data_IF_453622341248
#
_entry.id   IF_453622341248
#
_cell.length_a   1.000
_cell.length_b   1.000
_cell.length_c   1.000
_cell.angle_alpha   90.00
_cell.angle_beta   90.00
_cell.angle_gamma   90.00
#
_symmetry.space_group_name_H-M   'P 1'
#
loop_
_entity.id
_entity.type
_entity.pdbx_description
1 polymer ?
#
# COMPACT_ATOMS: atom_id res chain seq x y z
N UNK A 1 4.09 -4.31 13.11
CA UNK A 1 5.24 -3.32 12.13
C UNK A 1 6.75 -3.38 11.46
N UNK A 2 7.46 -3.95 12.70
CA UNK A 2 9.26 -4.43 12.45
C UNK A 2 9.11 -5.83 11.25
N UNK A 3 8.02 -6.55 11.48
CA UNK A 3 8.23 -8.16 11.09
C UNK A 3 8.24 -7.42 9.84
N UNK A 4 6.67 -6.93 9.30
CA UNK A 4 6.53 -6.26 7.64
C UNK A 4 7.55 -5.14 7.44
N UNK A 5 7.67 -4.63 7.83
CA UNK A 5 9.12 -3.79 6.77
C UNK A 5 10.12 -4.30 6.91
N UNK A 6 10.62 -5.75 7.15
CA UNK A 6 11.80 -6.48 7.16
C UNK A 6 11.69 -7.24 5.72
N UNK A 7 10.44 -7.68 5.93
CA UNK A 7 9.77 -8.78 4.75
C UNK A 7 9.72 -7.91 3.48
N UNK A 8 9.29 -7.04 3.65
CA UNK A 8 9.26 -5.42 2.45
C UNK A 8 10.45 -5.24 2.04
N UNK A 9 11.77 -5.18 2.85
CA UNK A 9 12.55 -4.71 2.32
C UNK A 9 13.67 -6.11 1.96
N UNK A 10 13.21 -7.36 2.46
CA UNK A 10 13.87 -8.38 1.59
C UNK A 10 13.02 -8.80 0.44
N UNK A 11 12.15 -8.28 0.27
CA UNK A 11 11.54 -8.65 -1.41
C UNK A 11 11.73 -7.36 -2.37
N UNK A 12 12.21 -5.98 -1.38
CA UNK A 12 12.83 -5.07 -2.50
C UNK A 12 14.05 -5.36 -2.68
N UNK A 13 15.42 -5.82 -2.05
CA UNK A 13 16.30 -6.33 -2.27
C UNK A 13 15.85 -7.47 -3.42
N UNK A 14 15.21 -8.58 -3.32
CA UNK A 14 15.12 -9.59 -4.12
C UNK A 14 14.81 -9.19 -5.55
N UNK A 15 14.18 -8.36 -5.64
CA UNK A 15 13.58 -7.51 -7.12
C UNK A 15 14.51 -6.37 -7.73
N UNK A 16 15.31 -6.23 -6.85
CA UNK A 16 16.50 -4.80 -7.24
C UNK A 16 15.90 -3.47 -7.31
N UNK A 17 14.89 -3.20 -5.90
CA UNK A 17 14.44 -2.00 -5.94
C UNK A 17 15.10 -1.17 -5.13
N UNK A 18 14.85 -0.22 -4.55
CA UNK A 18 15.81 0.37 -4.08
C UNK A 18 15.60 0.19 -2.33
N UNK A 19 16.39 0.27 -1.73
CA UNK A 19 16.43 -0.01 -0.17
C UNK A 19 17.68 1.22 0.39
N UNK A 20 17.26 1.92 1.33
CA UNK A 20 18.06 2.48 1.90
C UNK A 20 18.41 2.58 3.47
N UNK A 21 19.10 2.61 3.82
CA UNK A 21 19.35 2.55 4.83
C UNK A 21 20.00 3.79 6.38
N UNK A 22 19.26 4.89 5.32
CA UNK A 22 18.54 5.91 6.38
C UNK A 22 17.65 6.40 5.74
N UNK A 23 16.93 7.35 6.31
CA UNK A 23 15.91 8.66 5.53
C UNK A 23 16.04 9.40 4.40
N UNK A 24 15.28 8.76 3.59
CA UNK A 24 15.96 10.38 1.78
C UNK A 24 14.41 10.05 1.77
N UNK A 25 14.92 11.14 0.88
CA UNK A 25 13.30 11.37 -0.03
C UNK A 25 13.48 10.37 -1.25
N UNK A 26 12.25 10.03 -2.04
CA UNK A 26 12.61 9.43 -3.36
C UNK A 26 13.11 9.86 -4.41
N UNK A 27 13.56 9.67 -5.08
CA UNK A 27 14.22 10.61 -6.32
C UNK A 27 12.96 10.46 -7.18
N UNK A 28 12.54 11.95 -7.70
CA UNK A 28 11.96 12.54 -7.81
C UNK A 28 12.17 13.85 -9.22
N UNK A 29 11.47 14.10 -9.88
CA UNK A 29 11.78 15.38 -10.82
C UNK A 29 10.46 16.48 -10.25
N UNK A 30 11.05 17.41 -9.61
CA UNK A 30 9.56 18.60 -9.08
C UNK A 30 8.35 18.99 -9.82
N UNK A 31 9.01 19.32 -11.11
CA UNK A 31 7.80 19.81 -12.21
C UNK A 31 6.76 18.53 -12.09
N UNK A 32 6.98 17.29 -12.37
CA UNK A 32 6.16 15.77 -13.24
C UNK A 32 5.65 15.58 -11.45
N UNK A 33 6.18 15.59 -10.55
CA UNK A 33 5.91 15.58 -9.27
C UNK A 33 4.65 16.39 -8.62
N UNK A 34 4.74 17.61 -8.96
CA UNK A 34 4.10 18.87 -8.65
C UNK A 34 2.62 18.86 -9.76
N UNK A 35 3.08 18.12 -10.86
CA UNK A 35 1.91 18.22 -11.80
C UNK A 35 1.10 17.31 -11.06
N UNK A 36 1.52 15.40 -11.23
CA UNK A 36 0.74 14.51 -10.23
C UNK A 36 0.28 14.98 -8.88
N UNK A 37 0.73 15.42 -8.13
CA UNK A 37 0.17 16.33 -6.88
C UNK A 37 -0.97 17.36 -7.25
N UNK A 38 -1.31 18.08 -8.07
CA UNK A 38 -2.19 18.67 -8.47
C UNK A 38 -3.41 17.89 -9.14
N UNK A 39 -2.84 16.73 -10.17
CA UNK A 39 -4.00 15.49 -10.35
C UNK A 39 -4.61 14.99 -9.70
N UNK A 40 -3.95 14.40 -8.46
CA UNK A 40 -4.44 14.12 -7.26
C UNK A 40 -5.35 14.45 -6.40
N UNK A 41 -5.21 15.92 -6.37
CA UNK A 41 -6.06 17.33 -5.45
C UNK A 41 -7.26 17.43 -6.83
N UNK A 42 -7.20 17.26 -8.14
CA UNK A 42 -8.30 17.77 -8.74
C UNK A 42 -9.32 16.06 -8.27
N UNK A 43 -9.30 14.68 -8.06
CA UNK A 43 -9.64 13.97 -7.96
C UNK A 43 -10.01 13.46 -6.64
N UNK A 44 -9.64 14.47 -5.25
CA UNK A 44 -10.03 14.56 -4.48
C UNK A 44 -11.28 15.32 -4.30
N UNK A 45 -11.03 16.33 -5.39
CA UNK A 45 -12.47 17.50 -5.45
C UNK A 45 -13.46 16.53 -5.74
N UNK A 46 -13.62 15.86 -6.86
CA UNK A 46 -14.60 15.25 -7.42
C UNK A 46 -14.83 13.87 -6.49
N UNK A 47 -13.98 13.51 -5.25
CA UNK A 47 -14.33 12.42 -4.46
C UNK A 47 -15.18 13.14 -3.68
N UNK A 48 -14.69 14.13 -2.85
CA UNK A 48 -15.66 14.74 -1.99
C UNK A 48 -16.83 15.21 -2.89
N UNK A 49 -17.38 15.81 -3.75
CA UNK A 49 -18.30 16.16 -4.60
C UNK A 49 -19.21 15.11 -4.52
N UNK A 50 -18.75 13.30 -4.39
CA UNK A 50 -20.14 12.45 -4.77
C UNK A 50 -19.65 12.08 -2.97
N UNK A 51 -19.03 12.08 -1.84
CA UNK A 51 -19.21 11.78 -0.83
C UNK A 51 -20.32 12.01 0.05
N UNK A 52 -21.14 13.09 -0.59
CA UNK A 52 -22.61 13.66 0.41
C UNK A 52 -23.56 12.40 0.76
N UNK A 53 -23.32 11.18 -0.01
CA UNK A 53 -24.28 10.58 0.05
C UNK A 53 -24.61 9.23 1.47
N UNK A 54 -23.17 9.64 2.24
CA UNK A 54 -23.32 8.47 2.75
C UNK A 54 -22.01 7.36 3.33
N UNK A 55 -21.48 7.28 1.46
CA UNK A 55 -20.66 6.45 1.25
C UNK A 55 -19.44 6.16 2.33
N UNK A 56 -19.39 5.18 2.98
CA UNK A 56 -17.98 5.11 3.74
C UNK A 56 -17.02 4.66 2.67
N UNK A 57 -17.19 3.86 1.72
CA UNK A 57 -16.16 3.53 0.88
C UNK A 57 -15.49 5.06 0.13
N UNK A 58 -16.55 6.08 -0.08
CA UNK A 58 -15.96 7.53 -0.62
C UNK A 58 -15.24 8.28 0.19
N UNK A 59 -15.99 8.41 1.35
CA UNK A 59 -15.12 8.62 2.63
C UNK A 59 -13.44 8.46 2.59
N UNK A 60 -13.21 7.00 2.67
CA UNK A 60 -12.17 6.47 2.89
C UNK A 60 -11.11 6.87 1.24
N UNK A 61 -11.77 6.84 -0.09
CA UNK A 61 -10.97 7.24 -0.61
C UNK A 61 -10.65 8.65 -1.10
N UNK A 62 -11.28 9.44 -0.55
CA UNK A 62 -10.72 10.55 -0.31
C UNK A 62 -9.99 11.23 0.62
N UNK A 63 -10.03 10.20 2.06
CA UNK A 63 -9.09 10.61 3.15
C UNK A 63 -7.15 9.76 2.04
N UNK A 64 -7.69 8.89 1.31
CA UNK A 64 -6.43 8.04 0.64
C UNK A 64 -5.84 9.10 -0.06
N UNK A 65 -6.91 9.88 -1.15
CA UNK A 65 -6.33 10.55 -1.88
C UNK A 65 -5.53 12.07 -1.23
N UNK A 66 -6.39 12.87 -0.16
CA UNK A 66 -5.40 13.66 0.62
C UNK A 66 -4.37 13.36 0.70
N UNK A 67 -4.25 11.96 1.54
CA UNK A 67 -2.64 12.01 2.16
C UNK A 67 -1.51 11.80 0.96
N UNK A 68 -2.19 11.13 -0.03
CA UNK A 68 -1.32 10.86 -1.20
C UNK A 68 -1.09 12.16 -2.06
N UNK A 69 -2.10 12.87 -1.92
CA UNK A 69 -1.13 14.44 -2.89
C UNK A 69 -0.34 14.99 -1.64
N UNK A 70 -0.59 14.86 -0.10
CA UNK A 70 0.40 15.56 0.45
C UNK A 70 1.58 14.96 0.41
N UNK A 71 1.62 13.91 0.41
CA UNK A 71 2.89 13.08 0.31
C UNK A 71 3.83 13.25 -1.25
N UNK A 72 3.49 13.45 -2.22
CA UNK A 72 3.86 14.30 -3.60
C UNK A 72 4.22 15.65 -3.76
N UNK A 73 3.20 16.42 -2.69
CA UNK A 73 3.69 17.71 -3.07
C UNK A 73 5.23 17.85 -1.92
N UNK A 74 5.58 17.14 -0.48
CA UNK A 74 6.38 16.94 0.12
C UNK A 74 7.66 16.89 -0.76
N UNK A 75 7.48 15.60 -1.59
CA UNK A 75 8.25 14.97 -2.48
C UNK A 75 9.03 16.53 -3.57
N UNK A 76 8.46 16.96 -3.79
CA UNK A 76 8.05 17.88 -4.93
C UNK A 76 9.05 19.15 -4.32
N UNK A 77 8.46 19.55 -3.16
CA UNK A 77 9.13 20.43 -2.47
C UNK A 77 10.12 20.43 -1.97
N UNK A 78 11.11 18.75 -1.33
CA UNK A 78 12.45 18.43 -1.29
C UNK A 78 12.65 18.14 0.83
N UNK A 79 10.72 18.35 0.79
CA UNK A 79 10.80 17.81 2.82
C UNK A 79 10.70 16.79 2.83
N UNK A 80 11.71 16.48 3.25
CA UNK A 80 11.47 14.89 4.03
C UNK A 80 10.75 15.15 5.23
N UNK A 81 10.83 15.78 6.11
CA UNK A 81 9.50 15.74 7.38
C UNK A 81 8.29 15.75 6.87
N UNK A 82 7.76 17.04 5.68
CA UNK A 82 6.23 16.46 5.70
C UNK A 82 6.06 15.55 5.04
N UNK A 83 7.11 14.61 4.25
CA UNK A 83 6.85 13.60 3.51
C UNK A 83 6.90 12.38 4.15
N UNK A 84 7.82 12.38 5.10
CA UNK A 84 7.46 10.98 6.29
C UNK A 84 6.52 11.41 7.28
N UNK A 85 5.68 12.56 7.19
CA UNK A 85 4.23 12.79 8.23
C UNK A 85 3.37 12.55 7.07
N UNK A 86 3.62 12.77 6.29
CA UNK A 86 2.01 12.24 4.99
C UNK A 86 2.34 10.58 4.64
N UNK A 87 4.05 10.44 4.85
CA UNK A 87 3.81 8.70 4.75
C UNK A 87 2.90 7.60 5.85
N UNK A 88 2.99 8.70 7.12
CA UNK A 88 2.55 7.99 8.20
C UNK A 88 0.94 8.16 8.11
N UNK A 89 0.33 9.22 7.79
CA UNK A 89 -0.73 9.62 7.49
C UNK A 89 -1.62 8.65 6.64
N UNK A 90 -1.03 8.08 5.43
CA UNK A 90 -1.14 7.13 4.84
C UNK A 90 -1.41 6.09 5.27
N UNK A 91 -0.43 5.64 5.72
CA UNK A 91 -0.24 3.94 6.66
C UNK A 91 -1.72 4.17 7.45
N UNK A 92 -1.80 5.32 8.27
CA UNK A 92 -2.76 5.04 9.55
C UNK A 92 -4.11 5.37 8.76
N UNK A 93 -4.73 6.08 7.52
CA UNK A 93 -5.56 5.65 6.39
C UNK A 93 -5.67 4.33 6.30
N UNK A 94 -4.94 3.39 5.78
CA UNK A 94 -4.48 1.86 4.85
C UNK A 94 -5.32 1.34 5.93
N UNK A 95 -4.58 1.28 7.40
CA UNK A 95 -5.04 0.80 8.34
C UNK A 95 -6.29 0.99 8.78
N UNK A 96 -7.13 2.59 9.61
CA UNK A 96 -8.27 2.31 9.21
C UNK A 96 -9.07 2.04 8.03
N UNK A 97 -9.09 1.56 7.16
CA UNK A 97 -9.46 0.96 5.97
C UNK A 97 -9.60 -0.69 6.66
N UNK A 98 -8.72 -1.33 6.98
CA UNK A 98 -8.70 -2.38 7.86
C UNK A 98 -9.73 -2.65 8.92
N UNK A 99 -9.64 -1.59 9.48
CA UNK A 99 -10.52 -1.44 10.26
C UNK A 99 -11.86 -1.31 10.26
N UNK A 100 -12.31 -0.57 9.33
CA UNK A 100 -13.41 -0.36 8.91
C UNK A 100 -14.30 -1.35 8.20
N UNK A 101 -13.92 -1.91 7.49
CA UNK A 101 -13.66 -3.62 6.73
C UNK A 101 -13.86 -4.28 7.40
N UNK A 102 -13.39 -4.84 8.76
CA UNK A 102 -13.23 -6.10 9.93
C UNK A 102 -11.80 -6.48 8.84
N UNK A 103 -11.08 -6.39 8.06
CA UNK A 103 -10.29 -6.77 7.17
C UNK A 103 -9.06 -7.49 8.14
N UNK A 104 -8.81 -8.95 8.47
CA UNK A 104 -7.53 -9.58 9.02
C UNK A 104 -5.96 -9.05 7.89
N UNK A 105 -5.79 -7.58 8.63
CA UNK A 105 -4.44 -7.29 7.87
C UNK A 105 -3.71 -7.69 7.63
N UNK A 106 -2.83 -8.43 8.79
CA UNK A 106 -1.75 -9.11 9.30
C UNK A 106 -2.02 -10.27 8.60
N UNK A 107 -3.02 -11.35 8.24
CA UNK A 107 -3.19 -12.25 8.01
C UNK A 107 -3.09 -12.18 6.00
N UNK A 108 -3.99 -10.80 5.56
CA UNK A 108 -3.49 -10.53 4.42
C UNK A 108 -2.26 -10.49 3.93
N UNK A 109 -1.73 -9.51 4.98
CA UNK A 109 -0.14 -9.37 4.03
C UNK A 109 0.78 -10.54 4.47
N UNK A 110 0.54 -11.16 5.15
CA UNK A 110 1.61 -12.33 5.42
C UNK A 110 1.45 -13.09 4.05
N UNK A 111 0.12 -13.15 3.36
CA UNK A 111 -0.20 -13.75 2.26
C UNK A 111 0.44 -13.27 1.39
N UNK A 112 0.18 -12.01 1.14
CA UNK A 112 0.74 -11.26 -0.13
C UNK A 112 1.95 -11.06 -0.13
N UNK A 113 2.57 -11.27 0.99
CA UNK A 113 4.06 -11.26 0.85
C UNK A 113 5.17 -12.12 0.27
N UNK A 114 3.92 -13.79 0.86
CA UNK A 114 4.47 -15.01 0.31
C UNK A 114 4.25 -15.27 -0.97
N UNK A 115 2.97 -14.51 -1.64
CA UNK A 115 2.91 -14.80 -2.89
C UNK A 115 4.00 -13.75 -3.85
N UNK A 116 4.24 -12.48 -3.25
CA UNK A 116 5.27 -11.76 -3.85
C UNK A 116 6.43 -12.54 -3.82
N UNK A 117 7.02 -13.22 -2.44
CA UNK A 117 8.12 -14.06 -2.78
C UNK A 117 8.16 -15.31 -3.73
N UNK A 118 6.93 -15.73 -3.93
CA UNK A 118 6.77 -16.69 -5.59
C UNK A 118 7.72 -16.12 -6.67
N UNK A 119 7.44 -14.47 -6.85
CA UNK A 119 7.83 -14.18 -8.18
C UNK A 119 9.74 -14.11 -7.93
N UNK A 120 10.01 -14.00 -9.40
CA UNK A 120 11.13 -14.54 -9.94
C UNK A 120 11.88 -12.86 -9.83
N UNK A 121 13.05 -12.56 -10.00
CA UNK A 121 13.78 -11.64 -10.04
C UNK A 121 13.09 -10.32 -10.95
N UNK A 122 12.08 -9.01 -11.03
CA UNK A 122 12.00 -8.60 -12.13
C UNK A 122 13.58 -8.16 -13.12
N UNK A 123 12.70 -8.03 -14.27
CA UNK A 123 13.98 -7.36 -15.33
C UNK A 123 13.94 -5.79 -15.00
N UNK A 124 15.29 -5.40 -15.23
CA UNK A 124 15.51 -3.74 -15.07
C UNK A 124 14.01 -2.91 -15.61
N UNK A 125 13.42 -2.19 -14.88
CA UNK A 125 12.46 -0.98 -15.39
C UNK A 125 11.05 -1.51 -15.22
N UNK A 126 10.81 -2.75 -14.82
CA UNK A 126 9.33 -2.43 -14.05
C UNK A 126 9.37 -2.04 -12.62
N UNK A 127 9.23 -0.88 -12.54
CA UNK A 127 8.72 0.20 -11.39
C UNK A 127 8.24 -0.54 -9.64
N UNK A 128 9.34 -1.44 -9.36
CA UNK A 128 9.55 -2.22 -8.19
C UNK A 128 8.64 -3.52 -8.51
N UNK A 129 8.44 -3.69 -9.49
CA UNK A 129 7.12 -4.69 -9.80
C UNK A 129 7.45 -6.34 -10.23
N UNK A 130 7.96 -7.12 -9.52
CA UNK A 130 8.30 -8.48 -9.87
C UNK A 130 7.80 -9.07 -11.05
N UNK A 131 8.48 -10.39 -11.74
CA UNK A 131 7.83 -10.89 -12.95
C UNK A 131 7.27 -11.85 -12.40
N UNK A 132 5.86 -12.40 -13.30
CA UNK A 132 4.95 -13.17 -13.09
C UNK A 132 5.51 -14.33 -14.21
N UNK A 133 6.72 -15.24 -13.63
CA UNK A 133 6.86 -17.00 -14.26
C UNK A 133 6.27 -18.09 -13.63
N UNK A 134 6.61 -19.27 -14.29
CA UNK A 134 5.59 -20.44 -14.01
C UNK A 134 5.87 -20.63 -12.25
N UNK A 135 6.38 -20.35 -11.79
CA UNK A 135 6.72 -20.28 -10.62
C UNK A 135 5.81 -19.29 -9.62
N UNK A 136 5.00 -18.41 -9.99
CA UNK A 136 4.44 -17.55 -9.12
C UNK A 136 2.76 -17.97 -8.23
N UNK A 137 2.91 -18.00 -7.20
CA UNK A 137 1.53 -18.74 -6.71
C UNK A 137 0.72 -17.23 -6.24
N UNK A 138 -0.78 -17.30 -6.50
CA UNK A 138 -1.49 -16.20 -5.95
C UNK A 138 -1.84 -16.07 -4.56
N UNK A 139 -1.98 -15.22 -3.98
CA UNK A 139 -2.54 -14.60 -2.73
C UNK A 139 -3.85 -15.53 -2.85
N UNK A 140 -3.60 -16.43 -1.68
CA UNK A 140 -5.20 -17.18 -0.47
C UNK A 140 -5.65 -16.28 -0.08
N UNK A 141 -6.03 -15.18 -0.70
CA UNK A 141 -7.20 -14.54 0.42
C UNK A 141 -8.38 -14.66 0.60
N UNK A 142 -9.34 -15.90 -0.26
CA UNK A 142 -10.40 -16.62 -0.20
C UNK A 142 -10.08 -17.10 1.25
N UNK A 143 -9.11 -18.05 1.32
CA UNK A 143 -8.90 -18.84 2.56
C UNK A 143 -8.84 -18.16 3.79
N UNK A 144 -8.19 -16.78 3.27
CA UNK A 144 -8.13 -16.04 5.04
C UNK A 144 -9.09 -15.27 5.19
N UNK A 145 -10.10 -15.09 4.14
CA UNK A 145 -11.12 -14.11 4.22
C UNK A 145 -12.53 -14.97 4.67
N UNK A 146 -12.61 -16.15 4.59
CA UNK A 146 -14.01 -17.48 4.52
C UNK A 146 -13.46 -18.77 5.03
N UNK A 147 -12.51 -18.65 6.23
CA UNK A 147 -12.06 -19.90 6.61
C UNK A 147 -13.12 -20.94 6.61
N UNK A 148 -12.93 -22.37 6.58
CA UNK A 148 -13.53 -23.40 6.80
C UNK A 148 -14.14 -23.34 8.18
N UNK A 149 -15.54 -23.50 8.39
CA UNK A 149 -16.26 -23.64 9.47
C UNK A 149 -15.60 -24.91 9.99
N UNK A 150 -15.15 -24.27 11.28
CA UNK A 150 -14.21 -25.67 12.46
C UNK A 150 -15.43 -26.65 12.75
N UNK A 151 -15.22 -27.79 11.78
CA UNK A 151 -16.29 -29.05 12.07
C UNK A 151 -16.66 -28.88 13.98
N UNK A 152 -17.71 -29.40 14.09
CA UNK A 152 -18.13 -29.41 15.76
C UNK A 152 -17.22 -29.93 15.97
N UNK A 153 -16.37 -29.46 17.34
CA UNK A 153 -15.70 -30.06 17.80
C UNK A 153 -16.53 -31.20 18.47
N UNK A 154 -15.77 -32.37 18.61
CA UNK A 154 -16.38 -33.72 18.76
C UNK A 154 -16.05 -33.92 20.47
N UNK A 155 -16.13 -33.19 21.22
CA UNK A 155 -16.62 -32.94 22.74
C UNK A 155 -18.29 -32.18 23.18
N UNK A 156 -18.84 -32.77 23.71
CA UNK A 156 -19.35 -33.83 24.75
C UNK A 156 -20.58 -34.63 23.90
#
# INVERSE_FOLDING_TARGET
MNAALNDVREFHRRIGAAVADSPVLLPCHRESSSEMANAIRGLLTRCQSMADDGSSLLARLCLALEEMAEWAEAHAAGDLVAAADAWGDRLYVLLGDAVAAGLPATAIFDEVHRSNMSKTAAQAGSLGKGTKTGAFHRPRLREILFPAAEGPSAED
#
